data_IF_439721342534
#
_entry.id   IF_439721342534
#
_cell.length_a   1.000
_cell.length_b   1.000
_cell.length_c   1.000
_cell.angle_alpha   90.00
_cell.angle_beta   90.00
_cell.angle_gamma   90.00
#
_symmetry.space_group_name_H-M   'P 1'
#
loop_
_entity.id
_entity.type
_entity.pdbx_description
1 polymer ?
#
# COMPACT_ATOMS: atom_id res chain seq x y z
N UNK A 1 -3.50 -46.81 0.02
CA UNK A 1 -3.96 -45.28 -0.06
C UNK A 1 -3.16 -44.66 1.31
N UNK A 2 -3.39 -45.46 2.13
CA UNK A 2 -3.57 -44.62 3.77
C UNK A 2 -1.96 -44.04 3.62
N UNK A 3 -1.26 -45.07 3.07
CA UNK A 3 0.72 -44.97 3.38
C UNK A 3 1.44 -44.08 2.21
N UNK A 4 0.15 -43.51 1.06
CA UNK A 4 0.70 -42.29 0.44
C UNK A 4 0.12 -41.37 0.69
N UNK A 5 -1.06 -41.20 1.39
CA UNK A 5 -1.92 -39.99 2.14
C UNK A 5 -0.84 -39.33 3.14
N UNK A 6 -0.11 -40.38 3.96
CA UNK A 6 0.84 -40.27 5.55
C UNK A 6 1.67 -39.14 4.57
N UNK A 7 2.49 -39.68 3.42
CA UNK A 7 3.56 -39.36 2.93
C UNK A 7 3.70 -38.10 2.09
N UNK A 8 2.63 -37.53 1.93
CA UNK A 8 1.77 -35.96 1.25
C UNK A 8 1.31 -35.18 2.52
N UNK A 9 1.07 -35.37 3.43
CA UNK A 9 1.25 -34.66 4.68
C UNK A 9 2.11 -34.86 4.95
N UNK A 10 3.18 -35.84 5.50
CA UNK A 10 4.67 -35.75 5.91
C UNK A 10 5.30 -34.25 4.85
N UNK A 11 5.19 -34.16 3.81
CA UNK A 11 5.81 -33.29 3.26
C UNK A 11 5.31 -31.95 3.24
N UNK A 12 3.74 -32.01 3.49
CA UNK A 12 3.97 -30.76 3.55
C UNK A 12 4.06 -29.99 4.92
N UNK A 13 4.49 -30.48 5.95
CA UNK A 13 5.15 -30.37 7.38
C UNK A 13 6.56 -30.14 7.43
N UNK A 14 7.18 -29.98 5.97
CA UNK A 14 8.70 -29.45 6.50
C UNK A 14 8.55 -27.49 5.72
N UNK A 15 8.27 -27.08 6.77
CA UNK A 15 8.64 -26.11 6.52
C UNK A 15 9.40 -25.22 7.38
N UNK A 16 10.70 -24.73 6.17
CA UNK A 16 11.55 -24.44 7.22
C UNK A 16 11.45 -22.92 8.06
N UNK A 17 11.82 -23.22 9.47
CA UNK A 17 11.77 -22.45 9.91
C UNK A 17 12.67 -21.32 9.90
N UNK A 18 12.45 -20.36 9.05
CA UNK A 18 13.58 -19.04 9.05
C UNK A 18 13.09 -18.43 10.16
N UNK A 19 14.41 -17.88 11.48
CA UNK A 19 14.25 -17.50 12.39
C UNK A 19 15.39 -15.81 12.17
N UNK A 20 14.48 -14.71 11.73
CA UNK A 20 15.18 -13.16 11.72
C UNK A 20 14.08 -12.25 11.05
N UNK A 21 13.05 -11.54 11.52
CA UNK A 21 11.65 -11.14 10.75
C UNK A 21 12.06 -9.76 10.19
N UNK A 22 13.14 -9.17 10.46
CA UNK A 22 13.44 -8.22 9.59
C UNK A 22 14.29 -8.54 7.86
N UNK A 23 14.15 -7.72 7.21
CA UNK A 23 14.72 -7.03 5.86
C UNK A 23 14.69 -8.72 5.24
N UNK A 24 13.80 -9.44 5.13
CA UNK A 24 13.92 -10.88 4.16
C UNK A 24 12.87 -10.43 2.75
N UNK A 25 12.05 -9.74 3.04
CA UNK A 25 11.61 -9.74 1.68
C UNK A 25 11.83 -8.57 0.36
N UNK A 26 12.40 -9.10 -0.63
CA UNK A 26 12.96 -7.96 -1.85
C UNK A 26 11.45 -7.32 -2.31
N UNK A 27 12.18 -6.31 -3.02
CA UNK A 27 10.64 -5.43 -3.46
C UNK A 27 9.94 -5.04 -2.48
N UNK A 28 10.24 -4.48 -1.16
CA UNK A 28 9.27 -4.04 -0.29
C UNK A 28 8.55 -2.66 -0.44
N UNK A 29 9.11 -1.80 -1.82
CA UNK A 29 8.52 -0.78 -2.54
C UNK A 29 7.10 -0.85 -2.22
N UNK A 30 7.05 -2.41 -3.18
CA UNK A 30 5.57 -2.42 -3.50
C UNK A 30 4.65 -2.96 -2.37
N UNK A 31 4.80 -2.30 -1.15
CA UNK A 31 4.04 -2.40 -0.09
C UNK A 31 3.73 -0.76 0.32
N UNK A 32 5.16 0.29 -0.52
CA UNK A 32 4.53 1.57 -0.31
C UNK A 32 3.28 2.55 -0.05
N UNK A 33 3.18 3.51 0.33
CA UNK A 33 1.18 4.21 0.18
C UNK A 33 1.95 4.48 -1.30
N UNK A 34 0.49 4.31 -2.54
CA UNK A 34 1.12 4.77 -3.84
C UNK A 34 0.27 6.31 -4.61
N UNK A 35 -0.29 6.61 -3.27
CA UNK A 35 -1.48 8.06 -3.42
C UNK A 35 -1.65 8.59 -1.82
N UNK A 36 -2.16 9.88 -1.85
CA UNK A 36 -2.43 10.60 -0.40
C UNK A 36 -3.57 10.00 -0.10
N UNK A 37 -4.60 9.74 -0.04
CA UNK A 37 -5.58 8.71 0.15
C UNK A 37 -4.93 7.53 1.20
N UNK A 38 -4.50 6.92 0.80
CA UNK A 38 -3.94 5.69 1.44
C UNK A 38 -2.66 6.35 2.55
N UNK A 39 -1.85 7.37 2.08
CA UNK A 39 -1.14 7.71 2.63
C UNK A 39 -1.72 8.54 4.25
N UNK A 40 -2.94 9.17 4.23
CA UNK A 40 -3.87 9.83 4.89
C UNK A 40 -4.78 8.92 6.00
N UNK A 41 -4.62 7.49 5.85
CA UNK A 41 -5.39 6.88 6.54
C UNK A 41 -4.56 5.58 6.83
N UNK A 42 -3.34 5.97 7.43
CA UNK A 42 -2.67 4.94 8.10
C UNK A 42 -1.93 3.79 6.54
N UNK A 43 -2.03 4.55 5.63
CA UNK A 43 -1.21 3.49 4.35
C UNK A 43 -2.34 2.18 4.17
N UNK A 44 -2.71 1.69 4.79
CA UNK A 44 -3.59 0.43 4.43
C UNK A 44 -4.67 0.73 4.28
N UNK A 45 -5.41 0.54 3.05
CA UNK A 45 -6.98 0.34 2.96
C UNK A 45 -7.45 -0.54 1.71
N UNK A 46 -8.02 -1.34 1.87
CA UNK A 46 -8.49 -2.21 0.95
C UNK A 46 -10.41 -2.20 0.60
N UNK A 47 -10.93 -1.44 1.13
CA UNK A 47 -12.78 -1.22 1.43
C UNK A 47 -13.22 -0.09 1.08
N UNK A 48 -12.34 1.27 0.36
CA UNK A 48 -13.24 2.34 0.11
C UNK A 48 -13.14 2.59 -1.09
N UNK A 49 -14.77 2.40 -1.84
CA UNK A 49 -15.44 2.58 -3.00
C UNK A 49 -15.71 3.66 -3.77
N UNK A 50 -15.50 4.92 -2.60
CA UNK A 50 -15.80 5.91 -3.37
C UNK A 50 -15.12 6.16 -4.77
N UNK A 51 -15.54 6.98 -6.08
CA UNK A 51 -14.70 7.25 -7.21
C UNK A 51 -13.38 7.82 -6.42
N UNK A 52 -12.43 7.07 -6.80
CA UNK A 52 -10.93 7.31 -7.01
C UNK A 52 -10.35 6.16 -7.60
N UNK A 53 -10.10 6.20 -8.22
CA UNK A 53 -8.82 5.40 -9.50
C UNK A 53 -7.95 5.29 -8.96
N UNK A 54 -7.40 5.65 -7.65
CA UNK A 54 -6.07 5.81 -7.02
C UNK A 54 -6.14 3.65 -6.61
N UNK A 55 -7.32 3.68 -5.97
CA UNK A 55 -8.06 2.42 -5.28
C UNK A 55 -7.63 1.50 -6.07
N UNK A 56 -7.87 1.24 -7.55
CA UNK A 56 -7.25 0.03 -7.93
C UNK A 56 -5.96 -0.02 -7.70
N UNK A 57 -5.36 0.50 -7.01
CA UNK A 57 -3.69 0.26 -6.98
C UNK A 57 -3.52 -0.47 -5.44
N UNK A 58 -5.02 -1.00 -4.43
CA UNK A 58 -5.03 -0.92 -3.33
C UNK A 58 -5.32 -2.46 -3.12
N UNK A 59 -6.93 -2.59 -4.00
CA UNK A 59 -7.23 -3.42 -4.20
C UNK A 59 -7.61 -3.76 -5.46
N UNK A 60 -8.39 -4.38 -6.58
CA UNK A 60 -8.27 -4.31 -8.01
C UNK A 60 -9.55 -4.85 -8.18
N UNK A 61 -10.60 -5.29 -7.02
CA UNK A 61 -12.29 -5.14 -7.29
C UNK A 61 -12.52 -3.89 -6.93
N UNK A 62 -11.90 -2.29 -6.68
CA UNK A 62 -12.15 -1.22 -6.14
C UNK A 62 -12.42 -0.69 -7.85
N UNK A 63 -11.73 -1.51 -8.51
CA UNK A 63 -11.91 -0.49 -10.00
C UNK A 63 -13.49 -0.54 -10.41
N UNK A 64 -13.98 0.84 -10.81
CA UNK A 64 -15.51 0.40 -11.18
C UNK A 64 -15.59 1.47 -12.44
N UNK A 65 -16.63 1.44 -12.85
CA UNK A 65 -17.25 1.83 -14.29
C UNK A 65 -17.19 3.25 -14.68
N UNK A 66 -17.77 4.31 -13.19
CA UNK A 66 -17.62 5.20 -13.08
C UNK A 66 -16.24 6.22 -13.28
N UNK A 67 -15.02 5.12 -12.56
CA UNK A 67 -13.73 5.92 -12.43
C UNK A 67 -13.03 5.81 -14.38
N UNK A 68 -13.83 5.19 -15.34
CA UNK A 68 -13.48 5.90 -16.45
C UNK A 68 -13.45 6.32 -17.17
N UNK A 69 -11.90 6.92 -17.99
CA UNK A 69 -11.06 7.96 -18.40
C UNK A 69 -10.86 9.04 -16.78
N UNK A 70 -10.95 8.15 -15.91
CA UNK A 70 -10.48 9.37 -15.02
C UNK A 70 -8.43 8.93 -14.65
N UNK A 71 -7.59 9.79 -15.14
CA UNK A 71 -6.27 9.95 -14.85
C UNK A 71 -5.47 10.05 -13.62
N UNK A 72 -4.70 9.42 -12.75
CA UNK A 72 -4.46 9.77 -11.61
C UNK A 72 -2.72 10.31 -11.38
N UNK A 73 -1.90 11.03 -11.06
CA UNK A 73 -0.77 11.45 -10.93
C UNK A 73 -0.68 11.29 -9.38
N UNK A 74 0.85 10.69 -8.88
CA UNK A 74 0.98 10.88 -7.02
C UNK A 74 2.30 10.59 -7.43
N UNK A 75 2.77 12.24 -6.60
CA UNK A 75 4.06 12.17 -6.39
C UNK A 75 4.18 12.19 -4.35
N UNK A 76 5.10 11.36 -4.08
CA UNK A 76 5.85 11.52 -2.62
C UNK A 76 7.32 12.12 -2.61
N UNK A 77 7.71 13.08 -2.15
CA UNK A 77 9.11 13.10 -1.48
C UNK A 77 9.49 12.58 -0.32
N UNK A 78 10.42 11.91 -0.37
CA UNK A 78 11.05 10.87 0.87
C UNK A 78 12.07 11.97 1.35
N UNK A 79 12.67 11.87 2.68
CA UNK A 79 14.25 12.19 3.01
C UNK A 79 15.22 11.91 2.47
N UNK A 80 16.79 12.97 2.35
CA UNK A 80 18.05 12.29 1.46
C UNK A 80 17.28 12.42 0.10
N UNK A 81 16.77 12.73 -0.81
CA UNK A 81 16.51 13.04 -2.13
C UNK A 81 15.75 12.00 -2.82
N UNK A 82 15.45 11.41 -1.65
CA UNK A 82 14.41 10.20 -2.48
C UNK A 82 12.94 10.80 -2.77
N UNK A 83 12.67 9.87 -3.99
CA UNK A 83 11.04 10.46 -5.08
C UNK A 83 10.17 9.27 -5.12
N UNK A 84 9.18 9.41 -5.09
CA UNK A 84 8.26 8.15 -5.46
C UNK A 84 7.08 9.21 -6.33
N UNK A 85 6.92 8.78 -7.51
CA UNK A 85 6.08 8.68 -8.36
C UNK A 85 5.27 7.79 -8.59
N UNK A 86 3.57 7.66 -9.11
CA UNK A 86 2.81 7.13 -9.59
C UNK A 86 2.07 7.12 -10.51
N UNK A 87 1.41 6.11 -11.30
CA UNK A 87 0.48 7.04 -12.33
C UNK A 87 -0.62 5.94 -12.11
N UNK A 88 -1.83 6.55 -12.65
CA UNK A 88 -2.78 5.20 -13.07
C UNK A 88 -4.36 5.75 -13.83
N UNK A 89 -4.38 4.74 -14.45
CA UNK A 89 -5.85 5.27 -15.94
C UNK A 89 -6.65 3.99 -16.14
N UNK A 90 -7.98 4.64 -15.83
CA UNK A 90 -9.00 3.50 -16.25
C UNK A 90 -9.72 4.03 -17.80
N UNK A 91 -9.75 2.81 -18.30
CA UNK A 91 -10.38 2.70 -19.81
C UNK A 91 -11.42 1.87 -19.66
N UNK A 92 -12.61 1.67 -20.60
CA UNK A 92 -13.33 0.97 -20.69
C UNK A 92 -13.14 -0.41 -21.74
N UNK A 93 -13.21 -1.70 -21.59
CA UNK A 93 -13.36 -2.25 -22.35
C UNK A 93 -14.85 -3.10 -22.80
N UNK A 94 -15.15 -2.77 -24.32
CA UNK A 94 -16.52 -3.38 -24.81
C UNK A 94 -17.45 -4.26 -24.34
N UNK A 95 -16.58 -5.23 -23.83
CA UNK A 95 -17.06 -6.86 -23.29
C UNK A 95 -16.40 -7.54 -21.63
N UNK A 96 -15.62 -6.55 -21.37
CA UNK A 96 -15.14 -7.22 -20.42
C UNK A 96 -15.15 -5.93 -18.95
N UNK A 97 -15.86 -4.90 -19.11
CA UNK A 97 -15.93 -3.79 -18.38
C UNK A 97 -14.32 -3.22 -18.19
N UNK A 98 -14.25 -2.26 -16.73
CA UNK A 98 -13.37 -1.01 -16.55
C UNK A 98 -11.98 -1.97 -16.40
N UNK A 99 -11.27 -1.62 -17.50
CA UNK A 99 -9.75 -2.01 -17.18
C UNK A 99 -9.09 -0.71 -16.80
N UNK A 100 -8.19 -0.57 -15.77
CA UNK A 100 -7.09 0.11 -15.47
C UNK A 100 -5.33 -0.36 -15.89
N UNK A 101 -4.46 0.48 -16.10
CA UNK A 101 -3.35 0.90 -16.29
C UNK A 101 -2.64 1.46 -15.07
N UNK A 102 -1.49 1.17 -13.94
CA UNK A 102 -0.98 1.78 -13.42
C UNK A 102 0.92 1.35 -13.33
N UNK A 103 1.78 2.27 -12.79
CA UNK A 103 3.06 2.34 -12.74
C UNK A 103 3.68 3.14 -11.90
N UNK A 104 4.56 2.49 -11.39
CA UNK A 104 5.19 3.00 -9.78
C UNK A 104 6.80 3.58 -10.18
N UNK A 105 7.10 4.37 -9.70
CA UNK A 105 8.75 4.86 -9.83
C UNK A 105 9.31 5.37 -8.47
N UNK A 106 9.91 4.62 -8.32
CA UNK A 106 10.87 4.97 -6.84
C UNK A 106 12.27 5.34 -7.10
N UNK A 107 12.66 6.31 -6.70
CA UNK A 107 14.11 6.90 -6.91
C UNK A 107 15.18 7.20 -5.63
N UNK A 108 16.02 6.73 -5.19
CA UNK A 108 16.85 6.45 -4.11
C UNK A 108 17.69 8.01 -4.55
N UNK A 109 18.09 8.27 -5.04
CA UNK A 109 19.21 9.79 -5.67
C UNK A 109 20.36 8.81 -5.98
N UNK A 110 21.44 9.77 -5.52
CA UNK A 110 22.68 9.36 -5.77
C UNK A 110 23.22 8.80 -4.04
N UNK A 111 23.71 8.14 -4.33
CA UNK A 111 24.12 7.06 -3.45
C UNK A 111 26.02 7.40 -3.73
N UNK A 112 26.72 7.28 -2.45
CA UNK A 112 28.60 7.46 -2.72
C UNK A 112 29.01 6.32 -2.26
N UNK A 113 29.48 5.42 -3.42
CA UNK A 113 30.17 4.06 -3.56
C UNK A 113 31.66 4.43 -2.49
N UNK A 114 31.54 3.33 -1.93
CA UNK A 114 33.12 3.13 -0.91
C UNK A 114 33.31 1.71 -0.71
N UNK A 115 34.76 1.17 -1.15
CA UNK A 115 35.34 0.51 -0.53
C UNK A 115 35.23 0.00 0.67
N UNK A 116 35.58 -1.25 1.53
CA UNK A 116 35.66 -2.10 2.48
C UNK A 116 36.60 -0.95 3.78
N UNK A 117 36.95 -0.51 3.12
CA UNK A 117 38.43 0.56 3.79
C UNK A 117 37.22 2.10 4.44
N UNK A 118 36.48 2.24 3.39
CA UNK A 118 35.54 4.14 3.43
C UNK A 118 36.53 4.19 2.60
N UNK A 119 37.28 3.97 1.63
CA UNK A 119 38.17 5.02 0.29
C UNK A 119 36.63 5.34 -0.77
N UNK A 120 36.62 6.32 -1.31
CA UNK A 120 35.29 6.87 -1.89
C UNK A 120 35.51 6.27 -3.46
N UNK A 121 35.12 5.35 -3.93
CA UNK A 121 35.31 4.90 -5.29
C UNK A 121 34.35 5.84 -6.48
N UNK A 122 33.85 6.37 -5.96
CA UNK A 122 32.23 7.10 -7.22
C UNK A 122 31.13 6.95 -6.75
N UNK A 123 29.82 7.23 -7.30
CA UNK A 123 28.78 6.75 -6.86
C UNK A 123 27.80 6.16 -7.94
N UNK A 124 26.98 5.54 -7.46
CA UNK A 124 25.49 5.18 -8.32
C UNK A 124 24.37 5.41 -7.60
N UNK A 125 23.41 4.78 -8.37
CA UNK A 125 21.90 5.03 -8.51
C UNK A 125 21.23 3.79 -7.98
N UNK A 126 20.58 4.11 -7.31
CA UNK A 126 19.21 3.14 -6.96
C UNK A 126 17.43 3.30 -8.03
N UNK A 127 16.61 2.53 -8.33
CA UNK A 127 15.81 2.56 -8.35
C UNK A 127 14.50 1.36 -8.53
N UNK A 128 13.70 1.14 -7.92
CA UNK A 128 12.06 0.35 -8.24
C UNK A 128 11.42 1.36 -9.21
N UNK A 129 10.90 0.04 -9.64
CA UNK A 129 9.35 0.50 -10.57
C UNK A 129 8.73 -0.72 -10.86
N UNK A 130 7.43 -0.55 -11.19
CA UNK A 130 6.27 -1.86 -10.96
C UNK A 130 5.49 -1.33 -12.41
N UNK A 131 4.66 -1.68 -13.12
CA UNK A 131 4.09 -1.84 -14.21
C UNK A 131 2.83 -2.55 -14.40
N UNK A 132 1.84 -2.66 -14.16
CA UNK A 132 0.75 -3.58 -14.01
C UNK A 132 -0.85 -3.04 -14.80
N UNK A 133 -1.25 -4.52 -15.00
CA UNK A 133 -2.82 -4.37 -15.72
C UNK A 133 -3.64 -4.49 -14.59
N UNK A 134 -4.68 -4.03 -14.68
CA UNK A 134 -6.04 -4.07 -13.68
C UNK A 134 -6.89 -4.50 -14.59
N UNK A 135 -7.59 -5.58 -14.00
CA UNK A 135 -9.43 -5.42 -14.58
C UNK A 135 -9.88 -5.70 -13.29
N UNK A 136 -11.28 -5.50 -13.35
CA UNK A 136 -12.46 -5.59 -12.63
C UNK A 136 -13.81 -6.10 -13.12
N UNK A 137 -14.29 -6.48 -12.16
CA UNK A 137 -16.04 -7.45 -12.63
C UNK A 137 -16.86 -6.68 -11.84
N UNK A 138 -18.16 -6.07 -11.65
CA UNK A 138 -19.03 -6.19 -10.91
C UNK A 138 -20.09 -7.14 -10.98
N UNK A 139 -20.48 -7.79 -9.86
CA UNK A 139 -21.61 -8.48 -9.70
C UNK A 139 -22.79 -8.19 -9.25
N UNK A 140 -23.50 -7.14 -9.23
CA UNK A 140 -24.77 -6.58 -8.22
C UNK A 140 -23.96 -5.93 -6.89
N UNK A 141 -24.06 -6.77 -6.13
CA UNK A 141 -23.13 -5.97 -4.60
C UNK A 141 -21.83 -6.75 -4.53
N UNK A 142 -21.22 -7.37 -4.99
CA UNK A 142 -19.70 -7.73 -4.90
C UNK A 142 -19.23 -7.35 -6.43
N UNK A 143 -17.54 -7.04 -5.97
CA UNK A 143 -16.87 -6.56 -6.96
C UNK A 143 -15.35 -7.69 -6.92
N UNK A 144 -15.26 -8.42 -8.40
CA UNK A 144 -13.95 -9.21 -8.50
C UNK A 144 -13.44 -8.60 -8.88
N UNK A 145 -11.45 -8.71 -8.93
CA UNK A 145 -10.82 -7.73 -9.65
C UNK A 145 -9.46 -8.80 -9.73
N UNK A 146 -8.43 -8.24 -10.70
CA UNK A 146 -7.18 -8.97 -10.49
C UNK A 146 -6.70 -7.87 -11.09
N UNK A 147 -4.82 -7.65 -10.78
CA UNK A 147 -3.90 -7.08 -11.47
C UNK A 147 -2.61 -8.23 -11.46
N UNK A 148 -2.01 -7.98 -13.06
CA UNK A 148 -0.52 -8.63 -13.22
C UNK A 148 -0.43 -7.14 -13.56
N UNK A 149 1.45 -7.83 -12.63
CA UNK A 149 2.61 -6.62 -12.88
C UNK A 149 4.03 -7.49 -12.63
N UNK A 150 4.61 -6.62 -13.60
CA UNK A 150 5.99 -6.82 -13.63
C UNK A 150 6.78 -6.17 -12.75
N UNK A 151 7.62 -5.93 -12.30
CA UNK A 151 8.44 -5.26 -10.91
C UNK A 151 9.95 -5.14 -11.32
N UNK A 152 10.60 -3.99 -11.26
CA UNK A 152 12.10 -4.32 -11.70
C UNK A 152 12.76 -3.37 -10.75
N UNK A 153 13.87 -3.58 -9.96
CA UNK A 153 14.69 -2.74 -8.86
C UNK A 153 16.17 -3.04 -9.27
N UNK A 154 17.10 -1.78 -9.26
CA UNK A 154 18.05 -1.58 -9.99
C UNK A 154 18.52 -0.97 -9.02
N UNK A 155 20.06 -1.55 -8.50
CA UNK A 155 21.18 -0.81 -7.65
C UNK A 155 22.52 -0.68 -8.11
N UNK A 156 23.20 0.16 -9.06
CA UNK A 156 24.28 0.33 -9.80
C UNK A 156 23.69 -0.55 -10.81
N UNK A 157 24.53 -1.32 -10.93
CA UNK A 157 25.10 -2.60 -12.20
C UNK A 157 24.36 -3.62 -11.94
N UNK A 158 23.45 -3.51 -10.56
CA UNK A 158 22.77 -4.92 -10.42
C UNK A 158 21.23 -4.86 -10.23
N UNK A 159 20.39 -5.87 -11.49
CA UNK A 159 18.82 -5.76 -11.33
C UNK A 159 18.41 -7.04 -11.26
N UNK A 160 17.23 -6.51 -10.72
CA UNK A 160 16.42 -7.81 -10.56
C UNK A 160 15.13 -8.03 -10.85
N UNK A 161 14.03 -8.73 -11.12
CA UNK A 161 13.03 -8.88 -11.59
C UNK A 161 12.18 -9.36 -11.55
N UNK A 162 10.26 -9.34 -10.85
CA UNK A 162 9.66 -9.88 -10.48
C UNK A 162 8.82 -10.06 -11.14
N UNK A 163 7.38 -11.10 -11.42
CA UNK A 163 6.63 -11.18 -11.83
C UNK A 163 5.33 -11.15 -10.86
N UNK A 164 4.45 -10.40 -10.71
CA UNK A 164 3.55 -10.27 -9.60
C UNK A 164 1.86 -10.42 -10.16
N UNK A 165 1.25 -11.15 -9.07
CA UNK A 165 -0.54 -10.70 -9.11
C UNK A 165 -1.21 -10.07 -7.76
N UNK A 166 -1.97 -9.11 -8.06
CA UNK A 166 -3.26 -9.29 -6.84
C UNK A 166 -4.39 -9.38 -7.36
N UNK A 167 -5.01 -9.95 -6.12
CA UNK A 167 -6.58 -10.43 -6.26
C UNK A 167 -7.10 -9.46 -5.40
N UNK A 168 -8.62 -9.18 -5.52
CA UNK A 168 -9.37 -8.53 -4.94
C UNK A 168 -10.79 -8.88 -4.83
N UNK A 169 -11.67 -8.80 -3.94
CA UNK A 169 -13.08 -8.47 -3.87
C UNK A 169 -13.18 -7.57 -2.87
N UNK A 170 -14.40 -7.17 -3.32
CA UNK A 170 -15.12 -5.85 -2.63
C UNK A 170 -16.84 -6.20 -2.35
N UNK A 171 -17.45 -6.00 -0.95
CA UNK A 171 -18.87 -6.36 -0.77
C UNK A 171 -19.01 -4.56 -0.85
N UNK A 172 -20.34 -4.28 -1.61
CA UNK A 172 -20.60 -3.07 -1.56
C UNK A 172 -22.07 -3.18 -1.18
N UNK A 173 -22.74 -2.91 -0.17
CA UNK A 173 -24.16 -2.95 1.12
C UNK A 173 -24.68 -2.02 -0.29
N UNK A 174 -25.94 -2.75 -0.44
CA UNK A 174 -27.33 -2.54 -1.14
C UNK A 174 -27.30 -0.50 -1.02
N UNK A 175 -27.79 -0.39 -0.15
CA UNK A 175 -28.41 0.34 0.90
C UNK A 175 -28.22 1.90 1.78
N UNK A 176 -26.54 1.15 1.58
CA UNK A 176 -25.65 2.12 3.08
C UNK A 176 -24.15 2.24 2.80
N UNK A 177 -23.54 3.02 3.18
CA UNK A 177 -22.09 3.07 2.56
C UNK A 177 -21.34 2.43 3.40
N UNK A 178 -21.41 1.21 3.18
CA UNK A 178 -21.18 0.05 4.03
C UNK A 178 -20.17 -0.60 3.25
N UNK A 179 -19.05 -1.30 3.20
CA UNK A 179 -17.91 -2.00 2.00
C UNK A 179 -17.41 -2.89 2.83
N UNK A 180 -17.06 -3.62 2.75
CA UNK A 180 -15.93 -5.09 2.58
C UNK A 180 -14.89 -5.27 1.79
N UNK A 181 -13.62 -5.38 2.17
CA UNK A 181 -13.02 -5.53 1.08
C UNK A 181 -11.76 -6.63 1.30
N UNK A 182 -11.58 -7.41 0.39
CA UNK A 182 -10.26 -8.40 0.54
C UNK A 182 -9.10 -8.49 -0.37
N UNK A 183 -8.06 -8.29 -0.32
CA UNK A 183 -6.95 -8.10 -1.26
C UNK A 183 -5.81 -9.26 -0.78
N UNK A 184 -5.45 -9.91 -1.86
CA UNK A 184 -4.30 -10.87 -1.68
C UNK A 184 -3.45 -9.98 -2.29
N UNK A 185 -2.22 -9.48 -2.19
CA UNK A 185 -1.56 -8.70 -2.61
C UNK A 185 -0.44 -9.02 -3.52
N UNK A 186 0.57 -9.13 -3.99
CA UNK A 186 1.98 -9.26 -4.43
C UNK A 186 2.41 -11.15 -4.30
N UNK A 187 1.43 -11.92 -4.93
CA UNK A 187 1.60 -12.82 -4.80
C UNK A 187 2.60 -13.23 -6.47
N UNK A 188 3.47 -13.87 -6.18
CA UNK A 188 4.23 -14.45 -7.04
C UNK A 188 5.80 -14.97 -7.43
N UNK A 189 6.70 -14.69 -7.98
CA UNK A 189 8.19 -14.93 -8.26
C UNK A 189 9.35 -13.72 -8.69
N UNK A 190 10.22 -14.22 -8.18
CA UNK A 190 11.09 -13.26 -8.52
C UNK A 190 11.82 -14.36 -9.95
N UNK A 191 11.95 -13.43 -11.21
CA UNK A 191 12.63 -14.70 -12.05
C UNK A 191 13.89 -14.35 -12.54
N UNK A 192 14.25 -13.06 -12.32
CA UNK A 192 15.58 -12.71 -12.13
C UNK A 192 16.33 -12.10 -10.92
N UNK A 193 17.46 -12.13 -10.24
CA UNK A 193 18.04 -12.11 -8.91
C UNK A 193 19.04 -11.23 -9.27
N UNK A 194 19.73 -10.13 -8.64
CA UNK A 194 21.29 -9.35 -8.65
C UNK A 194 22.47 -9.88 -8.97
N UNK A 195 22.26 -11.21 -8.09
CA UNK A 195 23.56 -12.21 -8.41
C UNK A 195 23.21 -13.74 -9.07
N UNK A 196 23.57 -13.82 -10.14
CA UNK A 196 23.22 -15.31 -10.67
C UNK A 196 23.64 -16.74 -9.38
N UNK A 197 22.70 -17.18 -9.38
CA UNK A 197 22.92 -18.26 -8.16
C UNK A 197 22.93 -17.61 -7.00
N UNK A 198 22.23 -16.31 -6.73
CA UNK A 198 21.80 -16.17 -5.25
C UNK A 198 20.24 -17.06 -4.88
N UNK A 199 20.40 -17.01 -3.41
CA UNK A 199 19.18 -17.65 -2.96
C UNK A 199 18.24 -16.44 -3.39
N UNK A 200 17.00 -16.80 -3.74
CA UNK A 200 15.92 -16.18 -4.27
C UNK A 200 15.06 -15.86 -2.66
N UNK A 201 15.20 -14.32 -2.37
CA UNK A 201 14.13 -13.23 -1.07
C UNK A 201 12.90 -13.74 -1.59
N UNK A 202 12.20 -14.05 -0.45
CA UNK A 202 10.50 -13.57 -0.51
C UNK A 202 10.20 -12.38 -0.64
N UNK A 203 8.78 -12.32 -1.99
CA UNK A 203 8.19 -11.31 -1.95
C UNK A 203 7.49 -10.84 -0.83
N UNK A 204 7.31 -9.50 -0.67
CA UNK A 204 6.03 -9.08 -0.02
C UNK A 204 4.39 -9.32 -0.04
N UNK A 205 4.36 -10.79 0.04
CA UNK A 205 3.00 -11.13 -0.08
C UNK A 205 2.36 -10.56 1.55
N UNK A 206 1.04 -10.05 0.84
CA UNK A 206 0.11 -9.52 2.32
C UNK A 206 -1.56 -9.61 1.50
N UNK A 207 -1.99 -10.65 2.96
CA UNK A 207 -3.28 -10.40 2.72
C UNK A 207 -3.91 -9.87 3.73
N UNK A 208 -4.66 -8.84 3.05
CA UNK A 208 -5.63 -7.25 3.37
C UNK A 208 -6.74 -7.71 3.51
N UNK A 209 -7.71 -7.54 4.97
CA UNK A 209 -9.06 -7.45 4.99
C UNK A 209 -9.62 -5.92 5.70
N UNK A 210 -10.32 -5.56 4.97
CA UNK A 210 -10.92 -3.88 4.78
C UNK A 210 -12.36 -3.70 5.64
N UNK A 211 -12.54 -2.97 6.35
CA UNK A 211 -13.64 -2.39 6.17
C UNK A 211 -14.26 -0.93 6.47
N UNK A 212 -15.46 -0.76 5.69
CA UNK A 212 -15.31 0.85 5.63
C UNK A 212 -17.00 1.05 6.30
N UNK A 213 -17.28 2.21 6.80
CA UNK A 213 -18.63 2.38 7.18
C UNK A 213 -18.90 3.92 7.28
N UNK A 214 -19.98 4.62 6.58
CA UNK A 214 -20.22 6.00 7.00
C UNK A 214 -21.44 6.27 7.07
N UNK A 215 -22.37 6.46 8.54
CA UNK A 215 -23.90 6.67 9.04
C UNK A 215 -24.14 7.47 8.11
N UNK A 216 -25.45 7.72 7.73
CA UNK A 216 -26.01 8.24 6.57
C UNK A 216 -26.11 10.06 7.04
N UNK A 217 -26.85 10.18 8.32
CA UNK A 217 -26.96 11.63 8.99
C UNK A 217 -25.45 11.53 9.97
N UNK A 218 -24.13 11.13 9.73
CA UNK A 218 -23.07 11.74 10.18
C UNK A 218 -21.84 11.63 8.97
N UNK A 219 -21.28 12.97 9.17
CA UNK A 219 -20.03 13.42 8.22
C UNK A 219 -18.93 12.66 7.89
N UNK A 220 -18.77 11.72 9.04
CA UNK A 220 -17.67 11.11 9.30
C UNK A 220 -17.87 9.68 8.89
N UNK A 221 -17.05 9.06 8.06
CA UNK A 221 -16.67 8.12 7.44
C UNK A 221 -15.24 7.03 8.20
N UNK A 222 -15.93 6.08 8.83
CA UNK A 222 -14.37 4.97 9.09
C UNK A 222 -13.87 4.20 8.51
N UNK A 223 -13.07 3.61 8.84
CA UNK A 223 -12.26 2.44 8.08
C UNK A 223 -11.43 1.89 9.36
N UNK A 224 -11.66 0.20 8.81
CA UNK A 224 -10.43 -0.56 10.06
C UNK A 224 -9.75 -1.72 8.84
N UNK A 225 -8.82 -1.30 8.74
CA UNK A 225 -7.97 -2.89 7.60
C UNK A 225 -6.92 -3.62 8.63
N UNK A 226 -6.90 -4.57 8.69
CA UNK A 226 -6.56 -5.70 8.70
C UNK A 226 -5.50 -6.19 8.16
N UNK A 227 -4.18 -6.42 8.15
CA UNK A 227 -3.29 -6.63 7.06
C UNK A 227 -2.02 -7.60 7.39
N UNK A 228 -1.13 -7.98 6.75
CA UNK A 228 -0.26 -9.27 6.65
C UNK A 228 -1.44 -10.52 7.77
N UNK A 229 -2.25 -10.69 6.73
CA UNK A 229 -3.01 -11.98 7.62
C UNK A 229 -2.40 -13.28 7.63
N UNK A 230 -1.60 -13.07 6.23
CA UNK A 230 -0.92 -14.79 6.09
C UNK A 230 0.11 -14.89 7.30
N UNK A 231 0.42 -13.91 8.30
CA UNK A 231 1.17 -14.64 9.21
C UNK A 231 0.73 -13.90 10.57
N UNK A 232 -0.09 -14.93 11.48
CA UNK A 232 -0.37 -14.71 12.40
C UNK A 232 0.75 -13.80 13.92
N UNK A 233 1.84 -13.85 13.70
CA UNK A 233 3.25 -13.27 14.27
C UNK A 233 4.42 -13.02 13.58
N UNK A 234 3.91 -11.00 13.64
CA UNK A 234 4.47 -9.93 12.72
C UNK A 234 5.25 -9.35 13.68
N UNK A 235 5.38 -9.55 15.07
CA UNK A 235 5.96 -8.79 16.39
C UNK A 235 7.66 -9.08 16.31
N UNK A 236 7.90 -8.05 15.87
CA UNK A 236 9.46 -7.55 16.42
C UNK A 236 9.66 -7.36 17.65
N UNK A 237 10.72 -8.27 18.42
CA UNK A 237 11.21 -7.61 19.57
C UNK A 237 12.88 -7.81 19.38
N UNK A 238 13.69 -6.57 19.53
CA UNK A 238 14.71 -7.05 19.57
C UNK A 238 15.33 -7.29 20.89
N UNK A 239 16.24 -8.62 20.72
CA UNK A 239 17.03 -9.29 21.57
C UNK A 239 17.77 -8.58 21.84
N UNK A 240 18.69 -7.89 21.18
CA UNK A 240 19.42 -6.76 21.88
C UNK A 240 19.21 -5.77 22.67
N UNK A 241 17.84 -5.10 22.40
CA UNK A 241 16.89 -4.14 23.42
C UNK A 241 17.51 -4.11 25.06
N UNK A 242 18.15 -3.41 25.46
CA UNK A 242 17.70 -3.86 27.25
C UNK A 242 16.75 -3.58 27.79
N UNK A 243 16.03 -4.18 28.52
CA UNK A 243 14.81 -4.38 29.02
C UNK A 243 15.16 -3.09 30.31
N UNK A 244 13.68 -3.09 30.69
CA UNK A 244 13.54 -1.79 31.80
C UNK A 244 13.39 -2.71 33.20
N UNK A 245 14.18 -1.88 34.08
CA UNK A 245 14.40 -2.16 35.12
C UNK A 245 12.71 -2.14 36.13
N UNK A 246 12.96 -3.48 36.99
CA UNK A 246 11.34 -3.37 37.73
C UNK A 246 11.94 -2.46 39.29
N UNK A 247 10.71 -2.51 39.97
CA UNK A 247 10.72 -1.71 41.06
C UNK A 247 12.14 -1.98 42.07
N UNK A 248 12.32 -3.40 41.77
CA UNK A 248 13.21 -4.52 42.25
C UNK A 248 15.06 -4.32 42.04
N UNK A 249 15.36 -3.56 41.18
CA UNK A 249 16.55 -3.33 39.87
C UNK A 249 16.31 -4.73 39.37
N UNK A 250 15.71 -5.28 39.02
CA UNK A 250 16.04 -5.99 38.25
C UNK A 250 15.38 -5.79 36.67
N UNK A 251 15.96 -6.62 35.17
CA UNK A 251 15.85 -6.48 34.08
C UNK A 251 14.78 -6.64 33.34
N UNK A 252 13.35 -6.07 33.52
CA UNK A 252 11.91 -6.89 32.69
C UNK A 252 12.21 -6.37 31.11
N UNK A 253 12.52 -7.86 30.39
CA UNK A 253 12.48 -7.57 28.91
C UNK A 253 11.07 -7.25 28.67
N UNK A 254 11.40 -6.55 27.32
CA UNK A 254 9.02 -6.67 27.05
C UNK A 254 8.73 -7.90 26.47
N UNK A 255 7.75 -8.25 26.38
CA UNK A 255 7.42 -10.13 25.94
C UNK A 255 6.39 -9.31 24.93
N UNK A 256 5.82 -10.64 24.28
CA UNK A 256 4.92 -10.16 22.85
C UNK A 256 3.74 -10.61 24.19
N UNK A 257 2.38 -9.22 24.03
CA UNK A 257 1.46 -9.56 24.44
C UNK A 257 0.66 -9.95 23.34
N UNK A 258 -0.62 -10.28 23.59
CA UNK A 258 -1.50 -11.25 22.30
C UNK A 258 -2.15 -9.74 21.65
N UNK A 259 -2.45 -9.03 22.95
CA UNK A 259 -3.84 -7.76 22.41
C UNK A 259 -2.56 -6.68 21.47
N UNK A 260 -1.32 -6.72 21.97
CA UNK A 260 -0.51 -5.68 21.07
C UNK A 260 0.00 -6.46 19.52
N UNK A 261 0.25 -7.79 19.14
CA UNK A 261 0.08 -8.43 18.45
C UNK A 261 -1.07 -8.79 16.91
N UNK A 262 -2.67 -8.63 17.96
CA UNK A 262 -3.33 -8.38 16.97
C UNK A 262 -3.95 -6.70 16.71
N UNK A 263 -3.51 -6.13 17.88
CA UNK A 263 -3.18 -4.25 17.12
C UNK A 263 -2.59 -4.27 16.28
N UNK A 264 -1.33 -4.85 16.06
CA UNK A 264 -0.24 -4.63 14.84
C UNK A 264 -0.98 -5.29 13.80
N UNK A 265 -1.75 -5.64 13.80
CA UNK A 265 -2.56 -6.12 12.27
C UNK A 265 -3.11 -5.03 11.93
N UNK A 266 -4.10 -4.09 12.79
CA UNK A 266 -4.91 -3.41 12.64
C UNK A 266 -4.47 -1.33 12.39
N UNK A 267 -5.08 -0.99 11.42
CA UNK A 267 -4.91 0.22 10.97
C UNK A 267 -6.23 0.69 10.91
N UNK A 268 -6.60 2.09 11.79
CA UNK A 268 -7.92 2.94 11.58
C UNK A 268 -7.71 4.22 10.99
N UNK A 269 -8.44 4.92 9.84
CA UNK A 269 -8.82 5.50 9.15
C UNK A 269 -10.36 6.20 9.40
N UNK A 270 -10.20 8.12 9.57
CA UNK A 270 -11.35 8.42 9.66
C UNK A 270 -11.46 9.48 8.45
N UNK A 271 -11.92 9.44 7.94
CA UNK A 271 -12.73 10.90 6.61
C UNK A 271 -13.73 11.37 6.84
N UNK A 272 -13.51 12.75 7.22
CA UNK A 272 -14.32 13.86 7.87
C UNK A 272 -15.08 14.28 6.27
N UNK A 273 -16.65 14.14 6.09
CA UNK A 273 -16.47 14.43 4.84
C UNK A 273 -17.52 15.75 5.42
N UNK A 274 -16.98 16.78 4.54
CA UNK A 274 -17.15 18.47 4.96
C UNK A 274 -18.47 18.78 4.09
N UNK A 275 -18.15 18.52 2.66
CA UNK A 275 -18.88 18.07 1.47
C UNK A 275 -18.84 17.21 0.38
N UNK A 276 -19.52 17.15 -0.72
CA UNK A 276 -18.57 15.86 -2.08
C UNK A 276 -17.37 16.93 -2.45
N UNK A 277 -17.11 17.48 -2.27
CA UNK A 277 -15.60 18.69 -2.83
C UNK A 277 -14.83 18.42 -1.99
N UNK A 278 -14.84 18.65 -0.49
CA UNK A 278 -13.53 18.63 0.66
C UNK A 278 -13.90 17.46 1.75
N UNK A 279 -12.56 17.05 1.45
CA UNK A 279 -12.77 15.64 2.57
C UNK A 279 -11.27 16.17 3.75
N UNK A 280 -11.36 15.72 4.59
CA UNK A 280 -10.05 15.80 5.49
C UNK A 280 -10.54 14.20 6.12
N UNK A 281 -9.24 13.84 6.18
CA UNK A 281 -8.54 12.69 6.54
C UNK A 281 -7.75 12.33 7.94
N UNK A 282 -8.05 11.24 8.83
CA UNK A 282 -6.75 10.61 10.12
C UNK A 282 -6.86 9.41 10.18
N UNK A 283 -5.11 8.90 10.19
CA UNK A 283 -5.08 7.83 10.42
C UNK A 283 -3.82 7.20 11.11
N UNK A 284 -4.22 5.75 11.57
CA UNK A 284 -3.52 5.48 12.77
C UNK A 284 -3.17 4.40 12.29
N UNK A 285 -1.81 3.92 12.57
CA UNK A 285 -1.44 2.50 11.82
C UNK A 285 -0.39 2.15 13.39
N UNK A 286 -1.04 1.09 13.90
CA UNK A 286 -0.63 0.56 15.01
C UNK A 286 1.07 -0.33 15.04
N UNK A 287 1.22 -0.88 13.60
CA UNK A 287 2.70 -1.47 13.52
C UNK A 287 3.73 -0.80 13.85
N UNK A 288 3.88 0.65 12.18
CA UNK A 288 4.40 1.69 12.65
C UNK A 288 4.67 2.44 13.93
N UNK A 289 3.47 2.73 14.29
CA UNK A 289 3.67 3.33 15.84
C UNK A 289 4.49 2.59 16.61
N UNK A 290 4.62 0.76 16.75
CA UNK A 290 5.73 0.20 17.47
C UNK A 290 6.80 0.03 17.33
N UNK A 291 7.14 -0.09 15.45
CA UNK A 291 8.30 -0.60 15.40
C UNK A 291 8.88 1.09 15.38
N UNK A 292 8.64 2.23 14.91
CA UNK A 292 8.98 3.00 14.25
C UNK A 292 9.65 4.06 15.31
N UNK A 293 8.77 3.72 16.58
CA UNK A 293 8.92 5.03 17.94
C UNK A 293 10.27 4.65 18.63
N UNK A 294 11.01 5.90 18.74
CA UNK A 294 12.05 6.10 19.59
C UNK A 294 11.80 5.72 21.17
N UNK A 295 12.59 4.95 21.88
CA UNK A 295 12.57 5.04 23.24
C UNK A 295 12.23 6.55 23.87
N UNK A 296 13.48 7.30 24.06
CA UNK A 296 13.59 8.15 24.42
C UNK A 296 12.37 9.45 24.31
N UNK A 297 11.35 9.85 22.95
CA UNK A 297 10.10 10.26 22.60
C UNK A 297 9.79 9.47 21.52
N UNK A 298 8.42 9.56 22.15
CA UNK A 298 7.30 8.49 21.50
C UNK A 298 6.88 8.90 19.62
N UNK A 299 6.98 9.98 19.17
CA UNK A 299 6.57 11.09 17.96
C UNK A 299 5.57 11.46 17.82
N UNK A 300 5.38 11.31 16.34
CA UNK A 300 4.43 11.46 15.94
C UNK A 300 3.96 9.73 14.87
N UNK A 301 4.99 9.02 14.75
CA UNK A 301 4.85 7.76 14.87
C UNK A 301 3.73 6.75 14.59
N UNK A 302 3.38 6.55 13.16
CA UNK A 302 2.16 5.97 12.63
C UNK A 302 1.10 6.84 12.80
N UNK A 303 1.04 8.26 12.78
CA UNK A 303 -0.37 8.78 12.67
C UNK A 303 0.15 9.13 11.32
N UNK A 304 -1.43 9.56 10.91
CA UNK A 304 -1.22 10.55 9.45
C UNK A 304 -2.35 11.43 9.31
N UNK A 305 -2.12 12.23 8.54
CA UNK A 305 -3.49 13.38 8.52
C UNK A 305 -3.08 13.23 6.82
N UNK A 306 -4.43 13.92 5.86
CA UNK A 306 -4.66 14.40 4.62
C UNK A 306 -5.59 15.52 4.68
N UNK A 307 -6.16 15.70 3.78
CA UNK A 307 -7.05 16.30 2.68
C UNK A 307 -7.36 16.22 1.06
N UNK A 308 -8.38 16.23 0.87
CA UNK A 308 -8.98 16.09 -0.81
C UNK A 308 -9.53 17.77 -0.79
N UNK A 309 -9.61 17.93 -2.25
CA UNK A 309 -10.21 19.26 -2.85
C UNK A 309 -10.51 18.81 -4.42
N UNK A 310 -11.99 18.93 -4.35
CA UNK A 310 -12.23 18.74 -5.93
C UNK A 310 -12.69 20.21 -6.24
N UNK A 311 -11.78 20.40 -7.75
CA UNK A 311 -11.67 21.58 -8.18
C UNK A 311 -12.78 21.63 -9.43
N UNK A 312 -13.23 21.91 -9.98
CA UNK A 312 -14.31 21.57 -11.17
C UNK A 312 -13.85 20.03 -11.85
N UNK A 313 -12.51 20.02 -12.83
CA UNK A 313 -12.23 18.76 -13.64
C UNK A 313 -11.27 17.83 -13.11
N UNK A 314 -10.70 18.30 -11.47
CA UNK A 314 -9.61 17.86 -11.28
C UNK A 314 -9.64 17.82 -9.64
N UNK A 315 -9.43 16.41 -9.23
CA UNK A 315 -9.39 16.51 -7.36
C UNK A 315 -7.75 16.37 -7.21
N UNK A 316 -7.84 16.84 -6.08
CA UNK A 316 -6.23 17.56 -5.60
C UNK A 316 -6.54 17.37 -4.22
N UNK A 317 -5.65 15.67 -3.78
CA UNK A 317 -5.48 15.04 -2.23
C UNK A 317 -3.71 15.69 -1.46
N UNK A 318 -3.37 15.94 -0.54
CA UNK A 318 -2.49 16.18 0.09
C UNK A 318 -2.66 15.39 1.41
N UNK A 319 -1.47 14.60 1.98
CA UNK A 319 -1.38 13.86 2.81
C UNK A 319 -0.21 14.02 3.51
N UNK A 320 0.00 13.75 5.01
CA UNK A 320 1.11 13.74 5.84
C UNK A 320 1.33 12.73 6.78
N UNK A 321 1.93 12.09 6.76
CA UNK A 321 1.74 10.81 7.58
C UNK A 321 3.51 10.71 8.49
N UNK A 322 3.55 10.57 9.89
CA UNK A 322 4.70 10.32 10.37
C UNK A 322 5.31 9.50 10.51
N UNK A 323 6.40 8.62 10.06
CA UNK A 323 6.90 7.72 10.05
C UNK A 323 7.95 7.26 11.17
N UNK A 324 9.12 8.32 11.42
CA UNK A 324 10.13 8.57 11.99
C UNK A 324 10.14 9.89 13.04
N UNK A 325 10.93 10.06 14.06
CA UNK A 325 11.05 11.05 15.29
C UNK A 325 11.44 12.46 14.13
N UNK A 326 12.53 11.77 13.21
CA UNK A 326 12.89 12.88 12.32
C UNK A 326 12.28 13.45 11.50
N UNK A 327 11.17 12.81 11.47
CA UNK A 327 9.55 13.91 11.00
C UNK A 327 8.59 12.79 10.01
N UNK A 328 8.64 13.34 9.28
CA UNK A 328 6.84 12.63 8.42
C UNK A 328 7.31 12.73 6.50
N UNK A 329 6.22 11.96 5.80
CA UNK A 329 6.70 11.87 4.30
C UNK A 329 5.41 12.32 3.99
N UNK A 330 5.72 13.82 3.12
CA UNK A 330 4.58 14.00 2.13
C UNK A 330 3.89 13.43 0.92
N UNK A 331 2.45 13.07 0.76
CA UNK A 331 2.23 12.62 -0.90
C UNK A 331 1.22 13.74 -1.44
N UNK A 332 1.48 13.69 -2.42
CA UNK A 332 0.74 14.68 -3.34
C UNK A 332 -0.53 13.84 -4.17
N UNK A 333 -1.71 14.16 -4.97
CA UNK A 333 -1.91 13.16 -5.51
C UNK A 333 -2.70 14.67 -6.27
N UNK A 334 -3.25 13.90 -7.91
CA UNK A 334 -3.79 14.18 -8.68
C UNK A 334 -4.64 13.69 -9.83
N UNK A 335 -5.82 13.67 -9.94
CA UNK A 335 -6.66 12.77 -10.26
C UNK A 335 -7.63 13.75 -11.07
N UNK A 336 -7.90 13.60 -12.27
CA UNK A 336 -8.67 13.97 -13.00
C UNK A 336 -9.49 13.32 -14.40
N UNK A 337 -10.60 13.35 -15.00
CA UNK A 337 -11.87 12.96 -15.56
C UNK A 337 -11.25 13.21 -17.19
N UNK A 338 -10.00 13.00 -17.63
CA UNK A 338 -9.34 13.27 -18.69
C UNK A 338 -10.70 13.79 -20.63
N UNK A 339 -11.79 13.13 -19.85
CA UNK A 339 -12.96 13.30 -21.18
C UNK A 339 -13.58 14.76 -21.34
N UNK A 340 -13.55 15.05 -19.89
CA UNK A 340 -14.31 16.34 -19.46
C UNK A 340 -13.36 17.77 -19.23
N UNK A 341 -11.84 16.71 -19.76
CA UNK A 341 -10.33 17.77 -20.10
C UNK A 341 -10.76 18.53 -21.33
N UNK A 342 -10.69 17.73 -21.97
CA UNK A 342 -10.22 17.63 -23.61
C UNK A 342 -11.67 17.88 -24.52
N UNK A 343 -12.61 17.81 -23.88
CA UNK A 343 -14.06 18.10 -25.05
C UNK A 343 -14.19 19.66 -25.57
N UNK A 344 -13.98 19.52 -26.48
CA UNK A 344 -14.24 21.23 -27.33
C UNK A 344 -15.39 21.32 -26.87
N UNK A 345 -15.58 22.65 -26.39
CA UNK A 345 -17.09 23.18 -26.62
C UNK A 345 -17.29 23.04 -28.02
N UNK A 346 -18.27 22.73 -28.04
CA UNK A 346 -19.20 23.00 -29.60
C UNK A 346 -19.75 24.11 -29.30
N UNK A 347 -19.96 25.27 -29.68
CA UNK A 347 -20.85 26.09 -29.68
C UNK A 347 -22.09 26.20 -30.29
N UNK A 348 -23.06 26.59 -29.18
CA UNK A 348 -24.23 26.20 -29.16
C UNK A 348 -24.21 26.93 -30.59
N UNK A 349 -25.23 26.11 -31.63
CA UNK A 349 -25.89 26.07 -32.73
C UNK A 349 -26.73 27.55 -31.93
N UNK A 350 -26.87 28.38 -32.88
CA UNK A 350 -27.79 29.79 -33.12
C UNK A 350 -29.30 29.24 -33.58
N UNK A 351 -30.35 29.44 -32.37
CA UNK A 351 -31.42 29.25 -32.97
C UNK A 351 -31.61 30.01 -34.47
N UNK A 352 -31.94 30.10 -35.86
CA UNK A 352 -32.24 30.74 -36.83
C UNK A 352 -33.78 30.86 -36.51
#
# INVERSE_FOLDING_TARGET
MRRRFLLFVSFLLTQQVVGQIGGRAAFDFLSLPVNARLAALGNVNVSLSDQDVNMMMANPALLQADMVQHATLNWAPYYAGINSVSLGYAFDTPNAGPVGVSFAYHNYGTLTQTDPTGAVMGEFSAADYWLGGTWAHRLENYSLGGTVKVAGSSIGSYNAFAVLADLGAAFHHPTRDFHVGLAIRNLGWIFDTYAPGATRPTLPLNVQLGLSYKPEHMPLRFSLTAHHLERPDIVYLDPSKPGTLDANGQEVKEEKKLGDQIMRHLVFGGEFVLSPNFYLRAGYNHLIRRELRLQSRSGGAGFSIGAMARIKAFEVAFARGWYHVAGGTSTLTLTSNLHSVFRKKTPAATPQ
#
